data_IF_228816026724
#
_entry.id   IF_228816026724
#
_cell.length_a   1.000
_cell.length_b   1.000
_cell.length_c   1.000
_cell.angle_alpha   90.00
_cell.angle_beta   90.00
_cell.angle_gamma   90.00
#
_symmetry.space_group_name_H-M   'P 1'
#
loop_
_entity.id
_entity.type
_entity.pdbx_description
1 polymer ?
#
# COMPACT_ATOMS: atom_id res chain seq x y z
N UNK A 1 14.92 -31.91 -83.17
CA UNK A 1 15.42 -31.81 -81.93
C UNK A 1 15.75 -30.89 -81.16
N UNK A 2 14.69 -30.40 -79.95
CA UNK A 2 15.20 -29.39 -79.49
C UNK A 2 15.59 -29.48 -78.16
N UNK A 3 17.03 -29.04 -78.08
CA UNK A 3 17.75 -29.07 -76.97
C UNK A 3 17.39 -28.21 -76.06
N UNK A 4 16.57 -28.56 -74.70
CA UNK A 4 16.36 -28.02 -73.53
C UNK A 4 17.32 -27.68 -72.65
N UNK A 5 17.90 -26.47 -73.08
CA UNK A 5 19.26 -26.19 -71.67
C UNK A 5 18.60 -25.75 -70.90
N UNK A 6 18.95 -26.24 -69.77
CA UNK A 6 18.53 -26.21 -68.50
C UNK A 6 19.44 -24.86 -67.97
N UNK A 7 18.86 -23.54 -67.52
CA UNK A 7 19.76 -22.58 -67.34
C UNK A 7 20.15 -22.88 -65.57
N UNK A 8 21.29 -22.43 -65.21
CA UNK A 8 21.86 -23.12 -64.35
C UNK A 8 21.51 -22.12 -63.03
N UNK A 9 21.05 -22.63 -61.81
CA UNK A 9 20.60 -21.89 -60.86
C UNK A 9 21.87 -21.25 -60.03
N UNK A 10 21.24 -19.89 -59.74
CA UNK A 10 22.09 -18.70 -59.52
C UNK A 10 21.83 -19.36 -57.91
N UNK A 11 22.91 -19.29 -57.36
CA UNK A 11 23.38 -19.02 -56.05
C UNK A 11 22.93 -18.11 -54.93
N UNK A 12 21.96 -18.03 -54.53
CA UNK A 12 21.21 -17.10 -53.98
C UNK A 12 22.30 -16.73 -52.79
N UNK A 13 22.63 -15.37 -52.48
CA UNK A 13 23.79 -15.05 -51.79
C UNK A 13 23.04 -15.16 -49.99
N UNK A 14 23.86 -16.46 -49.43
CA UNK A 14 23.56 -16.04 -48.09
C UNK A 14 23.82 -15.15 -47.36
N UNK A 15 22.81 -14.02 -47.06
CA UNK A 15 22.83 -13.39 -46.08
C UNK A 15 22.72 -13.93 -45.06
N UNK A 16 23.44 -13.82 -44.17
CA UNK A 16 23.69 -13.99 -42.74
C UNK A 16 22.39 -12.94 -42.06
N UNK A 17 21.15 -13.70 -41.73
CA UNK A 17 20.37 -13.00 -40.95
C UNK A 17 20.73 -12.81 -39.83
N UNK A 18 21.24 -11.27 -39.62
CA UNK A 18 21.30 -10.22 -38.38
C UNK A 18 21.79 -11.56 -37.43
N UNK A 19 22.74 -12.29 -37.27
CA UNK A 19 22.72 -12.89 -35.63
C UNK A 19 21.87 -11.42 -34.29
N UNK A 20 20.90 -12.28 -33.86
CA UNK A 20 20.40 -11.85 -32.55
C UNK A 20 21.42 -12.90 -31.96
N UNK A 21 22.47 -12.67 -31.72
CA UNK A 21 23.63 -13.38 -30.83
C UNK A 21 22.88 -12.64 -29.93
N UNK A 22 22.76 -14.23 -28.88
CA UNK A 22 22.32 -13.98 -27.56
C UNK A 22 24.03 -13.47 -26.92
N UNK A 23 24.06 -11.96 -26.29
CA UNK A 23 24.99 -11.41 -25.49
C UNK A 23 25.25 -12.82 -24.17
N UNK A 24 24.54 -13.68 -23.97
CA UNK A 24 24.58 -14.67 -22.72
C UNK A 24 25.07 -15.87 -23.70
N UNK A 25 26.24 -16.52 -22.77
CA UNK A 25 26.42 -17.51 -22.84
C UNK A 25 25.72 -18.90 -22.91
N UNK A 26 25.37 -19.75 -23.51
CA UNK A 26 24.29 -20.60 -23.66
C UNK A 26 25.14 -22.21 -23.23
N UNK A 27 26.20 -22.21 -23.01
CA UNK A 27 26.84 -23.44 -22.49
C UNK A 27 26.60 -23.54 -21.13
N UNK A 28 26.74 -22.36 -20.08
CA UNK A 28 27.26 -21.66 -19.13
C UNK A 28 25.25 -21.74 -18.41
N UNK A 29 24.94 -22.43 -16.99
CA UNK A 29 24.05 -22.15 -15.96
C UNK A 29 23.64 -20.36 -16.00
N UNK A 30 22.84 -19.55 -16.10
CA UNK A 30 23.17 -18.30 -15.11
C UNK A 30 22.67 -17.96 -13.89
N UNK A 31 23.10 -17.94 -13.45
CA UNK A 31 23.37 -18.01 -11.42
C UNK A 31 22.53 -16.59 -11.01
N UNK A 32 21.64 -16.51 -9.92
CA UNK A 32 20.55 -15.51 -9.93
C UNK A 32 21.53 -14.42 -9.19
N UNK A 33 22.57 -14.93 -8.12
CA UNK A 33 24.00 -14.14 -7.42
C UNK A 33 24.79 -14.95 -7.31
N UNK A 34 26.26 -14.19 -7.29
CA UNK A 34 27.44 -14.14 -6.79
C UNK A 34 27.89 -14.07 -5.85
N UNK A 35 27.30 -13.08 -4.94
CA UNK A 35 28.26 -12.67 -3.60
C UNK A 35 26.59 -13.14 -2.67
N UNK A 36 27.07 -13.26 -1.41
CA UNK A 36 26.44 -13.57 -0.28
C UNK A 36 24.92 -12.43 0.03
N UNK A 37 25.99 -11.11 0.02
CA UNK A 37 25.29 -9.77 0.25
C UNK A 37 23.70 -9.97 -1.74
N UNK A 38 24.39 -9.83 -2.25
CA UNK A 38 23.45 -10.08 -3.27
C UNK A 38 22.52 -11.14 -3.24
N UNK A 39 22.50 -11.79 -2.87
CA UNK A 39 21.81 -13.48 -2.39
C UNK A 39 20.32 -12.76 -1.45
N UNK A 40 21.00 -11.97 -0.42
CA UNK A 40 20.38 -11.94 1.14
C UNK A 40 19.56 -10.55 0.45
N UNK A 41 19.79 -9.52 -0.68
CA UNK A 41 19.36 -8.90 -1.11
C UNK A 41 17.91 -9.40 -2.01
N UNK A 42 18.35 -10.48 -2.59
CA UNK A 42 17.50 -11.09 -3.67
C UNK A 42 15.84 -11.63 -2.37
N UNK A 43 16.77 -12.30 -1.91
CA UNK A 43 16.03 -13.02 -0.52
C UNK A 43 15.02 -12.19 0.12
N UNK A 44 15.49 -10.94 0.20
CA UNK A 44 14.57 -9.61 0.75
C UNK A 44 13.55 -9.23 -0.28
N UNK A 45 14.08 -8.99 -1.54
CA UNK A 45 12.88 -8.50 -2.61
C UNK A 45 11.74 -9.92 -3.24
N UNK A 46 12.43 -10.95 -2.81
CA UNK A 46 11.68 -12.17 -2.56
C UNK A 46 10.15 -12.25 -1.61
N UNK A 47 10.51 -11.99 -0.36
CA UNK A 47 10.07 -11.65 0.34
C UNK A 47 9.09 -10.42 0.49
N UNK A 48 9.23 -9.45 0.01
CA UNK A 48 8.29 -8.17 -0.62
C UNK A 48 7.60 -8.75 -1.74
N UNK A 49 7.99 -9.55 -2.76
CA UNK A 49 6.77 -9.97 -3.86
C UNK A 49 6.03 -11.46 -3.26
N UNK A 50 6.68 -11.95 -2.62
CA UNK A 50 5.38 -12.98 -1.21
C UNK A 50 5.09 -12.07 -0.98
N UNK A 51 5.01 -11.23 -0.41
CA UNK A 51 4.39 -10.15 1.14
C UNK A 51 3.03 -9.73 -0.27
N UNK A 52 3.25 -9.24 -1.15
CA UNK A 52 2.43 -8.12 -2.46
C UNK A 52 1.44 -10.09 -2.63
N UNK A 53 1.64 -10.63 -2.92
CA UNK A 53 1.01 -11.63 -4.19
C UNK A 53 0.10 -11.99 -2.58
N UNK A 54 0.42 -12.29 -1.72
CA UNK A 54 -0.28 -13.10 -0.38
C UNK A 54 -0.97 -12.56 0.19
N UNK A 55 -1.22 -10.52 -0.15
CA UNK A 55 -2.01 -9.62 0.23
C UNK A 55 -2.45 -9.61 -0.81
N UNK A 56 -2.90 -9.92 -2.08
CA UNK A 56 -3.83 -10.02 -3.12
C UNK A 56 -4.99 -11.06 -2.99
N UNK A 57 -4.20 -11.75 -2.67
CA UNK A 57 -5.18 -13.64 -2.26
C UNK A 57 -5.73 -12.95 -0.57
N UNK A 58 -5.64 -12.43 0.14
CA UNK A 58 -5.72 -12.27 1.11
C UNK A 58 -7.54 -11.30 1.19
N UNK A 59 -6.70 -10.31 0.01
CA UNK A 59 -7.86 -9.35 0.21
C UNK A 59 -9.61 -9.97 -1.16
N UNK A 60 -8.81 -10.54 -1.47
CA UNK A 60 -9.66 -11.94 -2.41
C UNK A 60 -10.39 -12.33 -1.57
N UNK A 61 -10.11 -13.70 -0.85
CA UNK A 61 -10.41 -14.34 0.16
C UNK A 61 -11.68 -14.06 1.02
N UNK A 62 -11.47 -12.71 1.83
CA UNK A 62 -12.20 -11.46 2.30
C UNK A 62 -13.10 -11.11 1.76
N UNK A 63 -13.33 -10.48 0.23
CA UNK A 63 -14.38 -10.41 -0.33
C UNK A 63 -15.16 -11.41 -0.95
N UNK A 64 -14.76 -12.73 -0.82
CA UNK A 64 -15.40 -13.95 -0.92
C UNK A 64 -15.89 -14.09 0.41
N UNK A 65 -15.88 -13.77 1.46
CA UNK A 65 -16.52 -14.21 2.68
C UNK A 65 -15.65 -15.38 2.86
N UNK A 66 -14.61 -15.72 2.86
CA UNK A 66 -13.94 -17.17 3.27
C UNK A 66 -12.79 -17.42 3.94
N UNK A 67 -12.74 -16.05 4.67
CA UNK A 67 -12.36 -15.82 6.00
C UNK A 67 -12.97 -14.50 7.19
N UNK A 68 -13.25 -15.15 7.77
CA UNK A 68 -13.63 -14.35 9.11
C UNK A 68 -12.72 -12.71 9.41
N UNK A 69 -13.70 -11.61 9.88
CA UNK A 69 -13.25 -10.16 9.85
C UNK A 69 -11.87 -9.88 10.94
N UNK A 70 -12.25 -10.88 11.77
CA UNK A 70 -10.97 -10.67 12.65
C UNK A 70 -9.17 -11.11 12.48
N UNK A 71 -9.72 -12.69 11.99
CA UNK A 71 -8.13 -13.29 10.88
C UNK A 71 -7.58 -12.19 9.74
N UNK A 72 -9.02 -11.69 8.94
CA UNK A 72 -8.48 -11.36 8.04
C UNK A 72 -7.71 -9.68 8.49
N UNK A 73 -7.91 -8.98 9.43
CA UNK A 73 -7.63 -7.67 10.33
C UNK A 73 -6.07 -7.71 10.50
N UNK A 74 -5.92 -9.04 11.73
CA UNK A 74 -5.25 -9.34 12.33
C UNK A 74 -3.66 -9.99 11.20
N UNK A 75 -4.17 -10.55 9.94
CA UNK A 75 -3.42 -11.16 8.93
C UNK A 75 -2.56 -9.90 8.15
N UNK A 76 -3.46 -8.71 7.70
CA UNK A 76 -3.52 -7.70 6.64
C UNK A 76 -2.29 -7.16 7.55
N UNK A 77 -2.95 -6.81 8.26
CA UNK A 77 -2.07 -5.60 9.72
C UNK A 77 -0.38 -6.40 9.97
N UNK A 78 -0.43 -7.66 9.94
CA UNK A 78 1.06 -8.34 10.21
C UNK A 78 1.73 -8.10 8.47
N UNK A 79 0.98 -8.56 7.71
CA UNK A 79 1.62 -8.20 6.21
C UNK A 79 2.76 -6.92 5.89
N UNK A 80 1.06 -5.75 6.11
CA UNK A 80 1.69 -4.41 6.02
C UNK A 80 2.99 -4.19 6.96
N UNK A 81 3.34 -4.32 8.48
CA UNK A 81 4.24 -4.74 9.49
C UNK A 81 5.56 -4.66 8.67
N UNK A 82 5.38 -6.36 8.18
CA UNK A 82 6.45 -6.76 7.04
C UNK A 82 6.80 -6.45 6.24
N UNK A 83 6.02 -5.51 5.26
CA UNK A 83 6.45 -5.11 4.00
C UNK A 83 6.96 -3.67 4.70
N UNK A 84 6.52 -3.01 5.15
CA UNK A 84 7.34 -1.57 6.10
C UNK A 84 8.56 -2.23 6.50
N UNK A 85 8.74 -3.03 7.49
CA UNK A 85 10.33 -3.47 7.94
C UNK A 85 11.06 -4.02 6.85
N UNK A 86 10.94 -4.78 5.93
CA UNK A 86 11.83 -5.47 4.16
C UNK A 86 12.27 -3.94 4.18
N UNK A 87 11.70 -2.84 3.58
CA UNK A 87 11.85 -1.67 3.46
C UNK A 87 12.69 -1.22 3.97
N UNK A 88 13.05 -0.94 5.61
CA UNK A 88 13.40 -0.17 6.23
C UNK A 88 14.96 -0.26 6.09
N UNK A 89 15.69 -1.56 4.94
CA UNK A 89 16.82 -2.06 4.88
C UNK A 89 17.17 -1.08 3.33
N UNK A 90 17.91 -0.16 3.54
CA UNK A 90 18.43 1.13 2.41
C UNK A 90 18.73 0.53 1.34
N UNK A 91 19.61 -0.90 1.40
CA UNK A 91 19.85 -1.62 -0.10
C UNK A 91 18.58 -2.22 -0.67
N UNK A 92 17.85 -3.10 0.26
CA UNK A 92 16.29 -2.97 -0.38
C UNK A 92 15.36 -2.55 -0.63
N UNK A 93 15.51 -1.02 -0.04
CA UNK A 93 14.57 -0.03 -0.60
C UNK A 93 15.28 0.93 -1.85
N UNK A 94 16.38 1.09 -1.76
CA UNK A 94 17.09 1.67 -3.53
C UNK A 94 16.91 0.61 -4.54
N UNK A 95 17.01 -0.77 -4.38
CA UNK A 95 16.66 -1.95 -5.47
C UNK A 95 15.46 -1.66 -5.95
N UNK A 96 14.12 -1.56 -4.68
CA UNK A 96 12.65 -1.83 -4.63
C UNK A 96 12.09 -0.56 -5.91
N UNK A 97 12.94 0.35 -5.41
CA UNK A 97 12.55 1.99 -5.81
C UNK A 97 10.84 2.62 -5.33
N UNK A 98 9.69 1.85 -6.06
CA UNK A 98 9.13 2.44 -5.96
C UNK A 98 7.95 1.02 -6.52
N UNK A 99 6.49 1.33 -5.98
CA UNK A 99 5.43 0.17 -6.11
C UNK A 99 4.97 -0.34 -7.32
N UNK A 100 5.07 0.40 -8.07
CA UNK A 100 4.60 0.46 -9.66
C UNK A 100 6.00 0.06 -10.55
N UNK A 101 7.46 0.71 -10.18
CA UNK A 101 7.98 0.24 -10.57
C UNK A 101 8.48 -1.18 -10.67
N UNK A 102 8.24 -2.03 -9.21
CA UNK A 102 8.57 -3.20 -8.80
C UNK A 102 7.48 -3.44 -9.90
N UNK A 103 6.52 -4.18 -9.67
CA UNK A 103 5.05 -4.46 -10.47
C UNK A 103 5.87 -4.20 -11.61
N UNK A 104 5.95 -3.46 -12.40
CA UNK A 104 6.38 -3.39 -13.86
C UNK A 104 7.65 -4.38 -14.32
N UNK A 105 8.39 -4.27 -13.18
CA UNK A 105 9.72 -5.12 -13.83
C UNK A 105 9.63 -6.07 -13.72
N UNK A 106 8.63 -7.15 -12.38
CA UNK A 106 8.09 -8.57 -12.26
C UNK A 106 7.04 -8.64 -12.52
N UNK A 107 6.18 -8.43 -13.47
CA UNK A 107 4.55 -8.23 -14.09
C UNK A 107 3.72 -8.84 -13.13
N UNK A 108 3.89 -8.07 -12.39
CA UNK A 108 2.74 -8.37 -11.10
C UNK A 108 1.40 -7.29 -11.23
N UNK A 109 0.47 -8.06 -11.39
CA UNK A 109 -1.42 -7.85 -11.30
C UNK A 109 -1.72 -8.05 -10.45
N UNK A 110 -1.39 -7.36 -9.09
CA UNK A 110 -2.20 -7.37 -8.03
C UNK A 110 -3.34 -6.14 -7.60
N UNK A 111 -4.01 -5.38 -7.96
CA UNK A 111 -4.51 -4.58 -8.18
C UNK A 111 -5.36 -4.30 -6.39
N UNK A 112 -5.73 -5.36 -5.96
CA UNK A 112 -6.05 -5.21 -4.68
C UNK A 112 -5.13 -4.71 -3.52
N UNK A 113 -3.71 -5.99 -3.59
CA UNK A 113 -2.38 -5.21 -3.25
C UNK A 113 -1.86 -3.85 -3.20
N UNK A 114 -1.80 -3.00 -4.41
CA UNK A 114 -1.57 -2.51 -4.51
C UNK A 114 -2.63 -1.15 -3.70
N UNK A 115 -4.18 -1.44 -3.68
CA UNK A 115 -4.42 -0.12 -3.17
C UNK A 115 -4.46 -0.38 -1.71
N UNK A 116 -4.55 -1.31 -1.12
CA UNK A 116 -4.08 -1.62 -0.04
C UNK A 116 -2.59 -1.17 0.61
N UNK A 117 -1.70 -1.37 -0.14
CA UNK A 117 -0.37 -1.28 0.36
C UNK A 117 -0.42 0.32 0.65
N UNK A 118 -1.12 1.35 -0.82
CA UNK A 118 -1.62 2.56 -0.24
C UNK A 118 -1.92 3.18 0.23
N UNK A 119 -3.11 2.62 1.08
CA UNK A 119 -3.73 2.88 2.12
C UNK A 119 -2.86 2.92 3.29
N UNK A 120 -1.87 1.59 3.22
CA UNK A 120 -1.44 1.43 4.75
C UNK A 120 -2.24 1.07 5.78
N UNK A 121 -3.63 0.16 5.66
CA UNK A 121 -4.28 0.40 6.91
C UNK A 121 -5.43 -1.21 6.65
N UNK A 122 -5.85 -1.98 7.48
CA UNK A 122 -6.57 -3.00 6.87
C UNK A 122 -8.12 -2.34 6.32
N UNK A 123 -8.86 -2.94 5.37
CA UNK A 123 -10.29 -2.65 4.89
C UNK A 123 -10.97 -1.86 6.00
N UNK A 124 -11.02 -3.06 7.21
CA UNK A 124 -11.84 -3.01 8.15
C UNK A 124 -11.57 -2.07 9.03
N UNK A 125 -10.03 -1.77 9.31
CA UNK A 125 -9.81 -0.07 9.67
C UNK A 125 -10.24 1.08 9.52
N UNK A 126 -10.40 0.66 7.52
CA UNK A 126 -10.69 1.77 7.00
C UNK A 126 -12.19 2.13 7.00
N UNK A 127 -13.07 1.15 6.75
CA UNK A 127 -14.26 0.70 6.76
C UNK A 127 -15.37 0.88 7.87
N UNK A 128 -14.94 0.54 8.87
CA UNK A 128 -15.34 -0.29 10.20
C UNK A 128 -15.72 -1.46 9.97
N UNK A 129 -16.02 -1.86 11.07
CA UNK A 129 -16.61 -3.37 11.07
C UNK A 129 -18.37 -3.47 10.44
N UNK A 130 -18.21 -4.81 9.56
CA UNK A 130 -19.44 -4.87 8.85
C UNK A 130 -20.26 -5.39 9.67
N UNK A 131 -20.47 -6.17 10.43
CA UNK A 131 -21.42 -6.27 11.85
C UNK A 131 -20.95 -5.91 13.03
N UNK A 132 -22.07 -4.09 13.28
CA UNK A 132 -22.22 -3.69 14.21
C UNK A 132 -22.88 -4.61 14.74
N UNK A 133 -22.69 -5.83 16.08
CA UNK A 133 -24.05 -5.81 16.60
C UNK A 133 -24.73 -4.98 17.57
N UNK A 134 -25.97 -4.73 16.61
CA UNK A 134 -26.72 -3.65 17.07
C UNK A 134 -27.26 -3.98 18.58
N UNK A 135 -26.69 -2.86 19.47
CA UNK A 135 -27.18 -2.54 20.88
C UNK A 135 -26.05 -2.92 21.69
N UNK A 136 -25.55 -2.07 21.99
CA UNK A 136 -24.56 -1.79 23.39
C UNK A 136 -24.59 -0.23 23.30
N UNK A 137 -25.58 0.17 25.14
CA UNK A 137 -26.28 1.21 25.55
C UNK A 137 -25.58 2.21 24.98
N UNK A 138 -26.11 3.48 25.34
CA UNK A 138 -25.90 5.40 25.37
C UNK A 138 -24.78 5.64 26.27
N UNK A 139 -24.21 4.20 27.31
CA UNK A 139 -22.92 5.43 28.13
C UNK A 139 -21.38 4.98 27.59
N UNK A 140 -21.75 3.46 27.03
CA UNK A 140 -20.37 3.46 26.15
C UNK A 140 -20.35 4.04 25.16
N UNK A 141 -21.79 4.48 24.13
CA UNK A 141 -21.78 5.68 22.98
C UNK A 141 -21.21 7.31 23.92
N UNK A 142 -21.07 7.57 24.59
CA UNK A 142 -20.54 8.37 24.88
C UNK A 142 -18.99 8.49 25.19
N UNK A 143 -18.80 7.64 26.09
CA UNK A 143 -17.41 7.01 26.40
C UNK A 143 -16.31 7.19 24.60
N UNK A 144 -17.11 6.66 24.02
CA UNK A 144 -16.74 6.66 22.93
C UNK A 144 -16.15 7.55 21.82
N UNK A 145 -17.14 8.69 21.86
CA UNK A 145 -17.46 10.32 21.92
C UNK A 145 -16.44 10.97 22.43
N UNK A 146 -16.22 10.69 23.39
CA UNK A 146 -15.32 11.62 24.29
C UNK A 146 -13.53 11.19 23.55
N UNK A 147 -13.26 9.47 23.73
CA UNK A 147 -12.03 9.09 23.53
C UNK A 147 -11.58 9.55 21.81
N UNK A 148 -12.88 9.56 20.64
CA UNK A 148 -12.66 10.00 19.56
C UNK A 148 -12.02 11.49 19.70
N UNK A 149 -13.31 12.57 20.78
CA UNK A 149 -12.85 13.85 20.60
C UNK A 149 -11.52 14.08 21.01
N UNK A 150 -10.95 13.43 22.09
CA UNK A 150 -9.44 13.48 22.62
C UNK A 150 -8.32 13.17 21.61
N UNK A 151 -8.88 12.31 20.91
CA UNK A 151 -7.40 12.20 19.62
C UNK A 151 -7.48 12.87 18.86
N UNK A 152 -8.56 13.18 18.24
CA UNK A 152 -8.62 14.74 17.43
C UNK A 152 -8.15 15.96 18.03
N UNK A 153 -8.26 16.36 19.53
CA UNK A 153 -7.58 17.15 20.23
C UNK A 153 -6.01 16.62 20.20
N UNK A 154 -5.64 15.62 20.65
CA UNK A 154 -4.20 15.46 20.53
C UNK A 154 -3.88 15.23 18.99
N UNK A 155 -4.10 15.47 18.11
CA UNK A 155 -3.16 15.35 16.64
C UNK A 155 -3.81 17.09 16.53
N UNK A 156 -4.92 17.65 16.95
CA UNK A 156 -4.79 18.93 16.24
C UNK A 156 -3.60 20.31 17.24
N UNK A 157 -3.60 19.67 18.49
CA UNK A 157 -2.20 20.46 19.37
C UNK A 157 -0.97 19.87 18.46
N UNK A 158 -0.71 18.60 18.61
CA UNK A 158 0.34 17.86 17.96
C UNK A 158 1.34 19.09 16.72
N UNK A 159 -0.41 19.07 15.57
CA UNK A 159 0.17 20.30 14.67
C UNK A 159 0.24 21.39 14.99
N UNK A 160 -0.35 22.20 16.20
CA UNK A 160 0.06 23.50 16.67
C UNK A 160 1.33 23.24 17.45
N UNK A 161 1.97 22.61 18.16
CA UNK A 161 3.09 22.39 18.66
C UNK A 161 4.60 22.21 17.34
N UNK A 162 3.94 21.82 15.98
CA UNK A 162 4.97 21.97 14.96
C UNK A 162 5.42 20.15 15.26
N UNK A 163 4.79 19.77 15.47
CA UNK A 163 4.98 17.91 15.54
C UNK A 163 4.26 17.46 13.85
N UNK A 164 5.18 17.74 13.05
CA UNK A 164 4.18 17.46 11.67
C UNK A 164 5.46 16.22 10.55
N UNK A 165 5.86 15.34 12.04
CA UNK A 165 6.46 14.67 11.26
C UNK A 165 5.49 13.44 10.87
N UNK A 166 5.96 12.35 9.68
CA UNK A 166 5.12 11.38 9.75
C UNK A 166 5.09 10.03 10.72
N UNK A 167 5.90 9.86 11.30
CA UNK A 167 6.15 8.73 12.34
C UNK A 167 5.15 9.21 13.42
N UNK A 168 5.19 10.48 13.53
CA UNK A 168 4.39 11.15 14.95
C UNK A 168 2.26 11.08 14.56
N UNK A 169 2.27 11.92 13.08
CA UNK A 169 1.30 12.04 12.38
C UNK A 169 0.42 10.66 11.93
N UNK A 170 1.10 9.59 11.16
CA UNK A 170 0.20 8.77 10.85
C UNK A 170 -0.25 7.37 11.84
N UNK A 171 0.65 7.57 13.20
CA UNK A 171 -0.32 6.50 14.57
C UNK A 171 -1.40 7.61 15.03
N UNK A 172 -1.30 9.11 15.10
CA UNK A 172 -2.59 9.71 15.51
C UNK A 172 -3.51 9.22 15.01
N UNK A 173 -3.37 9.86 12.97
CA UNK A 173 -4.68 9.61 11.80
C UNK A 173 -5.32 8.02 12.15
N UNK A 174 -4.42 6.77 12.71
CA UNK A 174 -5.54 5.37 12.21
C UNK A 174 -6.02 5.17 14.30
N UNK A 175 -5.28 6.13 15.27
CA UNK A 175 -6.25 5.74 16.41
C UNK A 175 -7.76 7.09 16.20
N UNK A 176 -8.16 8.01 15.21
CA UNK A 176 -8.51 8.68 14.84
C UNK A 176 -9.80 7.90 14.24
N UNK A 177 -9.35 7.61 13.07
CA UNK A 177 -10.34 6.66 12.13
C UNK A 177 -10.66 5.25 12.76
N UNK A 178 -9.76 4.98 13.44
CA UNK A 178 -10.58 3.44 14.38
C UNK A 178 -11.66 4.18 15.59
N UNK A 179 -11.47 4.98 15.91
CA UNK A 179 -12.32 5.88 17.30
C UNK A 179 -13.67 6.46 16.33
N UNK A 180 -13.51 6.70 15.44
CA UNK A 180 -14.77 7.27 14.23
C UNK A 180 -15.50 6.26 14.48
N UNK A 181 -14.72 5.48 13.84
CA UNK A 181 -15.43 3.96 13.23
C UNK A 181 -16.10 3.37 14.05
N UNK A 182 -15.65 3.37 15.37
CA UNK A 182 -16.33 3.07 16.80
C UNK A 182 -17.74 3.94 17.11
N UNK A 183 -17.58 5.09 16.73
CA UNK A 183 -18.59 6.13 16.86
C UNK A 183 -19.78 6.30 16.28
N UNK A 184 -19.57 5.74 14.88
CA UNK A 184 -20.49 6.20 13.80
C UNK A 184 -19.85 5.54 12.52
N UNK A 185 -21.44 4.42 12.40
CA UNK A 185 -21.33 3.84 10.98
C UNK A 185 -21.31 4.55 9.83
N UNK A 186 -22.15 6.36 9.79
CA UNK A 186 -22.39 6.67 8.85
C UNK A 186 -21.10 7.05 8.22
N UNK A 187 -21.21 6.89 6.77
CA UNK A 187 -19.88 7.34 5.86
C UNK A 187 -20.05 8.91 5.43
N UNK A 188 -19.40 9.74 6.31
CA UNK A 188 -19.29 11.24 5.95
C UNK A 188 -18.37 11.77 5.44
N UNK A 189 -18.13 13.15 4.87
CA UNK A 189 -17.19 13.32 3.87
C UNK A 189 -16.57 13.68 4.50
N UNK A 190 -15.78 13.82 5.92
CA UNK A 190 -14.55 13.95 6.71
C UNK A 190 -14.11 12.36 6.92
N UNK A 191 -14.72 11.40 6.15
CA UNK A 191 -13.84 10.20 6.24
C UNK A 191 -12.72 10.00 5.14
N UNK A 192 -13.39 9.93 4.32
CA UNK A 192 -12.50 10.43 3.07
C UNK A 192 -10.91 11.27 3.31
N UNK A 193 -11.30 12.73 3.74
CA UNK A 193 -10.35 13.64 4.25
C UNK A 193 -8.97 13.03 5.02
N UNK A 194 -9.46 12.49 6.27
CA UNK A 194 -8.32 11.29 7.26
C UNK A 194 -8.31 10.15 6.30
N UNK A 195 -8.48 9.55 5.47
CA UNK A 195 -8.10 8.67 4.41
C UNK A 195 -6.83 8.84 3.29
N UNK A 196 -7.29 10.09 2.83
CA UNK A 196 -6.67 11.07 1.81
C UNK A 196 -5.32 11.48 2.72
N UNK A 197 -5.29 12.03 3.61
CA UNK A 197 -3.86 12.31 4.58
C UNK A 197 -3.09 11.11 4.73
N UNK A 198 -4.17 9.73 5.34
CA UNK A 198 -3.20 8.59 5.26
C UNK A 198 -2.49 8.16 4.27
N UNK A 199 -3.03 8.25 2.97
CA UNK A 199 -2.50 8.02 1.95
C UNK A 199 -0.98 9.08 1.43
N UNK A 200 -1.53 10.06 1.76
CA UNK A 200 0.13 11.21 1.55
C UNK A 200 1.11 10.45 2.66
N UNK A 201 0.55 10.57 3.78
CA UNK A 201 1.71 10.14 4.80
C UNK A 201 1.73 8.87 4.68
N UNK A 202 1.54 7.92 4.09
CA UNK A 202 1.95 6.65 3.66
C UNK A 202 3.28 6.58 2.32
N UNK A 203 3.06 7.37 1.57
CA UNK A 203 3.75 7.46 0.34
C UNK A 203 4.81 8.42 0.92
N UNK A 204 5.07 9.44 2.03
CA UNK A 204 6.48 9.78 2.38
C UNK A 204 7.15 9.46 3.61
N UNK A 205 8.63 9.33 3.65
CA UNK A 205 9.51 8.34 3.78
C UNK A 205 9.18 8.73 5.55
N UNK A 206 9.59 7.71 6.60
CA UNK A 206 9.21 7.80 7.92
C UNK A 206 9.92 9.02 8.55
N UNK A 207 10.75 9.91 8.63
CA UNK A 207 11.09 11.16 9.06
C UNK A 207 11.09 12.37 8.09
N UNK A 208 10.22 12.31 7.18
CA UNK A 208 9.96 13.46 6.15
C UNK A 208 8.80 14.12 7.22
N UNK A 209 8.91 15.28 6.67
CA UNK A 209 7.71 16.53 7.30
C UNK A 209 7.11 17.22 6.54
N UNK A 210 5.90 17.43 6.87
CA UNK A 210 5.32 17.96 5.78
C UNK A 210 5.29 19.89 5.56
N UNK A 211 5.41 19.73 4.34
CA UNK A 211 5.63 21.32 4.42
C UNK A 211 4.86 22.66 4.80
N UNK A 212 5.45 23.74 5.15
CA UNK A 212 4.04 24.77 5.72
C UNK A 212 3.01 25.38 4.87
N UNK A 213 3.04 24.84 4.00
CA UNK A 213 1.83 24.82 2.81
C UNK A 213 0.91 23.22 3.23
N UNK A 214 1.40 22.11 3.32
CA UNK A 214 0.73 20.72 3.39
C UNK A 214 0.56 21.07 4.92
N UNK A 215 0.99 21.61 5.65
CA UNK A 215 0.83 21.56 7.09
C UNK A 215 -0.63 22.58 7.63
N UNK A 216 -1.11 23.80 6.80
CA UNK A 216 -1.98 24.34 6.98
C UNK A 216 -2.95 23.53 6.11
N UNK A 217 -2.66 22.83 5.21
CA UNK A 217 -4.10 22.58 4.34
C UNK A 217 -4.37 21.13 5.50
N UNK A 218 -3.27 20.47 5.69
CA UNK A 218 -3.47 19.12 7.13
C UNK A 218 -4.59 19.82 8.13
N UNK A 219 -4.12 20.69 8.80
CA UNK A 219 -4.58 21.10 9.76
C UNK A 219 -6.32 21.44 9.53
N UNK A 220 -6.11 22.39 8.28
CA UNK A 220 -7.59 22.63 7.63
C UNK A 220 -8.55 21.98 7.52
N UNK A 221 -8.33 20.67 7.01
CA UNK A 221 -9.15 19.29 6.80
C UNK A 221 -8.91 18.55 7.64
N UNK A 222 -8.14 18.42 8.64
CA UNK A 222 -8.22 17.57 10.33
C UNK A 222 -9.77 18.74 10.87
N UNK A 223 -9.61 20.18 10.88
CA UNK A 223 -10.54 20.83 11.52
C UNK A 223 -12.15 20.34 11.36
N UNK A 224 -12.01 20.54 9.69
CA UNK A 224 -12.98 20.39 8.84
C UNK A 224 -13.85 18.80 9.48
N UNK A 225 -12.75 18.04 9.31
CA UNK A 225 -13.28 16.65 10.17
C UNK A 225 -13.66 16.38 11.22
N UNK A 226 -13.17 16.95 12.14
CA UNK A 226 -13.49 17.14 13.22
C UNK A 226 -14.95 18.18 13.54
N UNK A 227 -15.73 18.78 12.91
CA UNK A 227 -16.61 19.54 12.62
C UNK A 227 -17.69 18.62 12.10
N UNK A 228 -17.16 17.90 11.14
CA UNK A 228 -18.27 17.22 10.46
C UNK A 228 -18.51 15.98 11.60
N UNK A 229 -17.79 15.50 12.27
CA UNK A 229 -17.56 14.42 13.26
C UNK A 229 -18.65 15.08 14.11
N UNK A 230 -18.46 15.93 14.68
CA UNK A 230 -19.52 16.97 15.71
C UNK A 230 -21.08 17.12 15.14
N UNK A 231 -21.27 17.48 13.80
CA UNK A 231 -22.29 18.13 13.30
C UNK A 231 -23.02 16.55 13.26
N UNK A 232 -22.27 15.13 12.68
CA UNK A 232 -22.84 14.00 12.61
C UNK A 232 -23.50 13.48 13.87
N UNK A 233 -22.88 13.54 15.26
CA UNK A 233 -23.27 13.60 16.71
C UNK A 233 -24.24 14.57 17.18
N UNK A 234 -24.50 15.35 16.42
CA UNK A 234 -25.33 16.43 16.65
C UNK A 234 -27.21 15.84 15.56
N UNK A 235 -27.09 14.68 15.22
CA UNK A 235 -28.14 14.91 14.34
C UNK A 235 -28.76 13.57 14.55
N UNK A 236 -28.39 12.84 15.24
CA UNK A 236 -29.27 11.25 16.32
C UNK A 236 -29.39 12.62 17.65
#
# INVERSE_FOLDING_TARGET
MYANRQLAYAPTPYIPRSALSATINLDEEVNLSTTSAERDLYDSLAEIYSIIITLDALEKAYLKDSIPEADYTDTCSRLLKQYKSNLANEAVAQQFGDLETFKREWDIECPRATERLRIGIPATVEQGPSHNPANQGGDADAMLVVSATENFITLLDAIKIGLVEKDTLHPLLVEIIQAVNKVTDKDFESKGKIVQWLITLNQMRAAEKLDDDQVREFQFDMEGAYHGFKTTLKRD
#
